data_IF_612164213237
#
_entry.id   IF_612164213237
#
_cell.length_a   1.000
_cell.length_b   1.000
_cell.length_c   1.000
_cell.angle_alpha   90.00
_cell.angle_beta   90.00
_cell.angle_gamma   90.00
#
_symmetry.space_group_name_H-M   'P 1'
#
loop_
_entity.id
_entity.type
_entity.pdbx_description
1 polymer ?
#
# COMPACT_ATOMS: atom_id res chain seq x y z
N UNK A 1 41.12 -50.25 2.77
CA UNK A 1 41.51 -49.26 3.64
C UNK A 1 40.50 -47.89 2.64
N UNK A 2 39.28 -47.97 4.03
CA UNK A 2 38.54 -46.79 3.37
C UNK A 2 38.15 -45.60 3.34
N UNK A 3 38.13 -44.67 2.96
CA UNK A 3 38.32 -43.15 3.16
C UNK A 3 36.72 -42.73 3.95
N UNK A 4 37.01 -42.25 5.04
CA UNK A 4 35.39 -42.12 5.47
C UNK A 4 35.37 -40.28 5.38
N UNK A 5 34.30 -40.00 4.70
CA UNK A 5 33.55 -38.49 4.18
C UNK A 5 32.76 -38.37 5.58
N UNK A 6 33.37 -37.44 6.04
CA UNK A 6 32.70 -36.42 7.20
C UNK A 6 31.77 -35.50 6.73
N UNK A 7 30.12 -35.53 6.58
CA UNK A 7 29.94 -34.43 6.00
C UNK A 7 29.22 -34.16 7.23
N UNK A 8 29.53 -32.64 7.93
CA UNK A 8 29.22 -32.02 9.23
C UNK A 8 27.90 -31.43 8.19
N UNK A 9 26.89 -31.51 8.79
CA UNK A 9 25.45 -30.69 8.20
C UNK A 9 25.26 -29.74 9.85
N UNK A 10 25.37 -28.58 9.55
CA UNK A 10 25.01 -27.63 10.40
C UNK A 10 23.69 -27.59 10.37
N UNK A 11 23.01 -27.48 11.25
CA UNK A 11 21.77 -27.49 11.11
C UNK A 11 21.25 -26.05 12.66
N UNK A 12 21.00 -25.04 11.46
CA UNK A 12 20.60 -24.04 12.17
C UNK A 12 19.43 -24.34 12.59
N UNK A 13 18.79 -24.38 13.89
CA UNK A 13 17.89 -24.61 14.52
C UNK A 13 17.64 -22.29 14.66
N UNK A 14 16.97 -22.21 14.06
CA UNK A 14 16.05 -20.89 14.56
C UNK A 14 15.40 -21.35 15.74
N UNK A 15 15.89 -21.05 16.77
CA UNK A 15 14.94 -20.71 18.09
C UNK A 15 14.38 -19.36 17.90
N UNK A 16 12.78 -19.54 17.54
CA UNK A 16 11.67 -18.36 17.47
C UNK A 16 11.45 -18.58 19.34
N UNK A 17 12.07 -17.83 19.52
CA UNK A 17 11.65 -17.52 21.15
C UNK A 17 10.61 -16.42 21.13
N UNK A 18 8.82 -17.07 20.81
CA UNK A 18 8.20 -16.56 21.38
C UNK A 18 7.57 -15.92 22.43
N UNK A 19 8.72 -14.41 23.03
CA UNK A 19 8.00 -14.24 23.84
C UNK A 19 6.71 -13.04 23.66
N UNK A 20 5.86 -14.16 24.28
CA UNK A 20 4.19 -13.82 24.49
C UNK A 20 4.26 -12.89 26.11
N UNK A 21 4.91 -11.41 26.08
CA UNK A 21 4.82 -11.25 27.27
C UNK A 21 3.27 -10.34 27.16
N UNK A 22 2.55 -10.56 28.39
CA UNK A 22 1.53 -10.42 28.07
C UNK A 22 1.93 -8.41 28.46
N UNK A 23 1.72 -7.92 27.19
CA UNK A 23 1.68 -6.59 27.69
C UNK A 23 0.84 -6.18 28.11
N UNK A 24 0.90 -5.83 29.81
CA UNK A 24 0.43 -4.88 30.35
C UNK A 24 -0.07 -3.61 29.50
N UNK A 25 -1.17 -3.01 29.98
CA UNK A 25 -1.69 -1.35 29.10
C UNK A 25 0.03 -0.49 29.78
N UNK A 26 0.14 0.25 28.83
CA UNK A 26 1.07 0.75 29.12
C UNK A 26 0.66 1.88 30.25
N UNK A 27 1.89 2.36 31.28
CA UNK A 27 1.35 2.91 32.30
C UNK A 27 1.49 4.83 31.74
N UNK A 28 1.82 4.60 30.33
CA UNK A 28 2.03 6.04 29.18
C UNK A 28 1.75 6.02 27.93
N UNK A 29 1.22 6.58 27.35
CA UNK A 29 1.55 6.44 25.95
C UNK A 29 2.31 6.42 25.57
N UNK A 30 2.54 5.58 24.23
CA UNK A 30 3.60 5.41 23.20
C UNK A 30 3.65 5.30 22.13
N UNK A 31 4.31 6.31 21.36
CA UNK A 31 4.37 6.55 20.08
C UNK A 31 5.40 6.29 19.44
N UNK A 32 5.79 5.36 18.59
CA UNK A 32 6.85 4.05 17.56
C UNK A 32 6.66 5.02 16.40
N UNK A 33 8.42 5.57 16.48
CA UNK A 33 8.74 6.11 15.12
C UNK A 33 9.57 4.97 14.56
N UNK A 34 10.40 5.31 13.68
CA UNK A 34 11.61 4.51 12.98
C UNK A 34 12.97 4.58 13.83
N UNK A 35 13.27 6.07 14.32
CA UNK A 35 14.33 6.15 15.38
C UNK A 35 13.95 5.69 16.44
N UNK A 36 12.86 4.92 17.29
CA UNK A 36 12.55 4.33 18.41
C UNK A 36 11.09 4.89 19.50
N UNK A 37 10.89 5.20 20.08
CA UNK A 37 9.94 5.58 20.99
C UNK A 37 9.75 6.65 21.58
N UNK A 38 8.41 7.86 21.70
CA UNK A 38 8.68 8.76 21.86
C UNK A 38 7.47 8.19 23.59
N UNK A 39 8.05 8.53 25.13
CA UNK A 39 6.86 8.02 26.04
C UNK A 39 6.53 9.16 26.64
N UNK A 40 5.14 9.26 26.76
CA UNK A 40 4.64 10.50 27.67
C UNK A 40 3.20 10.54 27.46
N UNK A 41 2.22 11.45 27.74
CA UNK A 41 0.75 11.46 27.53
C UNK A 41 0.57 12.60 26.13
N UNK A 42 -0.17 11.64 25.30
CA UNK A 42 -0.53 12.72 24.12
C UNK A 42 -1.72 13.44 24.46
N UNK A 43 -1.63 14.56 24.16
CA UNK A 43 -1.99 15.66 24.80
C UNK A 43 -3.05 16.36 23.70
N UNK A 44 -2.16 16.30 22.51
CA UNK A 44 -3.00 16.47 21.04
C UNK A 44 -2.76 15.97 19.75
N UNK A 45 -3.52 16.29 18.85
CA UNK A 45 -3.23 15.51 17.27
C UNK A 45 -3.61 16.34 16.35
N UNK A 46 -2.90 16.35 15.54
CA UNK A 46 -3.45 17.27 14.66
C UNK A 46 -2.75 16.25 12.78
N UNK A 47 -3.51 16.66 11.70
CA UNK A 47 -2.88 15.89 10.55
C UNK A 47 -1.42 15.79 10.37
N UNK A 48 -0.40 16.83 10.98
CA UNK A 48 0.75 17.09 10.79
C UNK A 48 1.54 16.88 12.10
N UNK A 49 1.30 16.88 13.30
CA UNK A 49 1.88 16.52 14.41
C UNK A 49 1.09 16.03 15.56
N UNK A 50 1.79 15.26 16.07
CA UNK A 50 1.04 14.86 17.55
C UNK A 50 2.37 14.90 18.92
N UNK A 51 1.55 16.05 19.73
CA UNK A 51 1.77 16.61 21.26
C UNK A 51 2.04 15.60 21.81
N UNK A 52 3.39 15.27 22.84
CA UNK A 52 3.58 14.12 23.80
C UNK A 52 4.15 15.08 24.75
N UNK A 53 3.48 15.18 26.07
CA UNK A 53 3.47 15.63 27.28
C UNK A 53 4.46 14.53 27.96
N UNK A 54 5.71 15.13 28.25
CA UNK A 54 6.67 14.57 29.00
C UNK A 54 6.97 15.07 30.50
N UNK A 55 5.69 15.52 31.29
CA UNK A 55 5.22 16.11 32.53
C UNK A 55 6.24 17.12 33.03
N UNK A 56 6.95 17.36 34.04
CA UNK A 56 8.00 18.75 33.82
C UNK A 56 8.81 18.84 32.83
N UNK A 57 9.11 17.90 31.94
CA UNK A 57 10.38 18.13 30.89
C UNK A 57 9.91 18.77 29.78
N UNK A 58 8.40 19.21 29.59
CA UNK A 58 7.84 20.12 28.42
C UNK A 58 6.70 18.87 27.53
N UNK A 59 6.89 19.51 26.36
CA UNK A 59 6.20 18.79 25.47
C UNK A 59 6.84 18.56 23.77
N UNK A 60 6.91 17.26 23.93
CA UNK A 60 7.39 17.24 22.38
C UNK A 60 6.66 16.44 20.91
N UNK A 61 6.61 17.25 20.17
CA UNK A 61 6.55 16.85 18.84
C UNK A 61 6.67 15.75 18.09
N UNK A 62 6.03 15.35 17.42
CA UNK A 62 6.22 14.20 16.21
C UNK A 62 5.25 14.29 15.13
N UNK A 63 6.08 14.53 14.37
CA UNK A 63 5.85 14.70 13.00
C UNK A 63 5.06 13.59 12.37
N UNK A 64 3.71 13.37 12.02
CA UNK A 64 2.88 12.57 11.33
C UNK A 64 3.41 11.53 10.81
N UNK A 65 4.14 11.93 9.87
CA UNK A 65 4.85 11.48 9.04
C UNK A 65 6.04 9.96 9.24
N UNK A 66 6.48 10.42 10.41
CA UNK A 66 7.31 9.69 11.42
C UNK A 66 6.59 8.29 12.58
N UNK A 67 5.26 8.80 12.41
CA UNK A 67 4.94 7.87 13.55
C UNK A 67 4.41 6.82 12.48
N UNK A 68 4.81 5.52 13.18
CA UNK A 68 4.44 4.20 12.58
C UNK A 68 3.48 3.70 13.51
N UNK A 69 2.58 3.76 14.92
CA UNK A 69 1.64 3.46 15.52
C UNK A 69 1.63 4.34 17.02
N UNK A 70 0.42 5.04 17.31
CA UNK A 70 0.81 5.25 18.70
C UNK A 70 -0.15 3.86 19.81
N UNK A 71 0.22 3.53 21.25
CA UNK A 71 -0.31 2.48 22.01
C UNK A 71 -0.60 3.73 22.49
N UNK A 72 -2.37 4.08 23.69
CA UNK A 72 -2.25 4.65 24.25
C UNK A 72 -2.22 3.73 25.50
N UNK A 73 -2.52 4.76 26.84
CA UNK A 73 -2.72 4.24 27.89
C UNK A 73 -4.04 3.82 28.41
N UNK A 74 -4.06 2.67 28.60
CA UNK A 74 -5.64 2.37 28.93
C UNK A 74 -6.59 1.68 27.54
N UNK A 75 -5.49 1.82 26.74
CA UNK A 75 -6.76 0.95 25.35
C UNK A 75 -6.60 -0.62 25.92
N UNK A 76 -7.63 -0.84 25.21
CA UNK A 76 -7.95 -2.28 25.24
C UNK A 76 -7.05 -3.17 24.65
N UNK A 77 -6.55 -4.43 24.69
CA UNK A 77 -5.55 -5.48 24.14
C UNK A 77 -6.38 -5.48 23.05
N UNK A 78 -7.07 -5.84 22.52
CA UNK A 78 -7.91 -5.81 21.06
C UNK A 78 -7.77 -4.62 20.37
N UNK A 79 -8.15 -3.82 20.66
CA UNK A 79 -7.17 -2.87 19.85
C UNK A 79 -5.75 -2.78 19.51
N UNK A 80 -4.97 -2.96 20.48
CA UNK A 80 -3.26 -3.62 20.10
C UNK A 80 -3.06 -4.63 19.22
N UNK A 81 -4.03 -5.36 19.00
CA UNK A 81 -3.66 -6.67 18.30
C UNK A 81 -4.36 -6.34 17.18
N UNK A 82 -5.62 -5.72 16.95
CA UNK A 82 -5.67 -5.42 15.77
C UNK A 82 -5.44 -4.31 15.08
N UNK A 83 -4.45 -3.48 15.50
CA UNK A 83 -3.01 -2.61 14.95
C UNK A 83 -2.75 -3.56 14.43
N UNK A 84 -2.06 -4.47 15.20
CA UNK A 84 -0.82 -5.02 14.39
C UNK A 84 -1.16 -5.98 13.68
N UNK A 85 -2.39 -6.63 12.89
CA UNK A 85 -3.27 -7.60 12.35
C UNK A 85 -3.13 -6.47 11.33
N UNK A 86 -4.11 -4.45 11.14
CA UNK A 86 -3.86 -4.75 10.27
C UNK A 86 -2.80 -3.75 9.44
N UNK A 87 -1.50 -4.06 10.31
CA UNK A 87 -0.35 -3.83 9.65
C UNK A 87 -0.04 -5.06 8.93
N UNK A 88 -0.18 -6.08 9.13
CA UNK A 88 0.23 -6.95 8.78
C UNK A 88 -0.56 -7.67 7.16
N UNK A 89 -2.09 -7.30 7.06
CA UNK A 89 -2.72 -7.20 5.73
C UNK A 89 -4.00 -7.82 6.69
N UNK A 90 -3.75 -8.83 7.88
CA UNK A 90 -4.85 -9.41 7.99
C UNK A 90 -6.04 -8.74 8.81
N UNK A 91 -7.07 -7.95 7.72
CA UNK A 91 -7.85 -7.00 7.79
C UNK A 91 -8.99 -7.59 8.85
N UNK A 92 -9.17 -8.67 8.19
CA UNK A 92 -10.40 -9.16 8.64
C UNK A 92 -10.54 -9.37 9.76
N UNK A 93 -8.99 -10.40 10.81
CA UNK A 93 -9.07 -10.24 11.93
C UNK A 93 -8.96 -9.08 12.60
N UNK A 94 -8.38 -8.24 12.34
CA UNK A 94 -8.46 -6.63 12.80
C UNK A 94 -10.09 -6.69 13.20
N UNK A 95 -10.92 -6.75 12.24
CA UNK A 95 -12.39 -6.39 12.35
C UNK A 95 -13.02 -6.86 13.25
N UNK A 96 -12.81 -8.20 12.92
CA UNK A 96 -13.02 -9.12 14.51
C UNK A 96 -12.95 -8.86 15.83
N UNK A 97 -11.56 -8.58 16.04
CA UNK A 97 -10.97 -7.68 17.36
C UNK A 97 -11.58 -6.47 17.79
N UNK A 98 -12.18 -5.85 16.82
CA UNK A 98 -12.37 -4.29 17.04
C UNK A 98 -14.36 -4.20 17.02
N UNK A 99 -14.46 -5.28 16.69
CA UNK A 99 -15.90 -5.49 16.62
C UNK A 99 -16.16 -5.72 18.76
N UNK A 100 -15.49 -6.46 19.05
CA UNK A 100 -15.20 -6.91 20.35
C UNK A 100 -15.59 -5.64 21.62
N UNK A 101 -15.26 -4.34 21.26
CA UNK A 101 -14.94 -3.23 21.68
C UNK A 101 -15.98 -2.32 21.79
N UNK A 102 -16.73 -2.03 23.12
CA UNK A 102 -17.59 -1.16 23.56
C UNK A 102 -17.37 0.52 23.11
N UNK A 103 -17.60 0.85 22.16
CA UNK A 103 -16.76 2.28 22.22
C UNK A 103 -17.66 3.27 22.80
N UNK A 104 -18.72 3.00 23.56
CA UNK A 104 -19.27 3.57 25.01
C UNK A 104 -18.44 3.79 25.93
N UNK A 105 -17.52 2.85 26.50
CA UNK A 105 -17.07 2.02 27.53
C UNK A 105 -15.30 2.77 27.71
N UNK A 106 -14.96 3.37 26.54
CA UNK A 106 -13.76 4.08 26.18
C UNK A 106 -13.46 5.09 27.12
N UNK A 107 -13.05 6.00 27.54
CA UNK A 107 -12.65 6.52 28.82
C UNK A 107 -12.14 7.91 27.84
N UNK A 108 -10.94 7.83 26.79
CA UNK A 108 -10.54 9.13 26.24
C UNK A 108 -10.80 8.61 25.08
N UNK A 109 -11.51 9.95 24.30
CA UNK A 109 -11.60 10.18 23.01
C UNK A 109 -10.33 9.61 21.72
N UNK A 110 -9.31 9.88 22.25
CA UNK A 110 -8.28 9.39 21.11
C UNK A 110 -7.95 8.17 20.91
N UNK A 111 -8.76 6.90 22.18
CA UNK A 111 -8.83 5.66 21.97
C UNK A 111 -10.09 5.10 20.81
N UNK A 112 -11.23 6.30 21.42
CA UNK A 112 -12.14 6.06 20.15
C UNK A 112 -12.09 6.08 19.28
N UNK A 113 -11.81 7.29 19.21
CA UNK A 113 -10.72 7.39 17.37
C UNK A 113 -10.18 6.78 16.90
N UNK A 114 -8.88 5.82 17.46
CA UNK A 114 -8.47 5.02 16.78
C UNK A 114 -9.49 3.77 16.32
N UNK A 115 -10.43 3.02 17.41
CA UNK A 115 -11.25 1.91 16.96
C UNK A 115 -12.10 2.50 15.84
N UNK A 116 -12.47 3.48 15.55
CA UNK A 116 -13.00 4.02 14.46
C UNK A 116 -12.24 3.81 13.00
N UNK A 117 -11.12 4.62 13.68
CA UNK A 117 -10.48 4.80 11.98
C UNK A 117 -10.06 3.18 11.24
N UNK A 118 -9.60 2.28 12.55
CA UNK A 118 -9.27 1.65 12.20
C UNK A 118 -10.13 0.04 11.52
N UNK A 119 -11.61 0.67 12.25
CA UNK A 119 -13.03 -0.20 11.79
C UNK A 119 -12.75 0.18 10.08
N UNK A 120 -13.17 1.53 9.91
CA UNK A 120 -13.17 1.95 8.53
C UNK A 120 -12.52 1.74 7.69
N UNK A 121 -10.94 1.49 8.18
CA UNK A 121 -9.26 1.25 7.23
C UNK A 121 -9.64 -0.02 6.95
N UNK A 122 -9.39 -0.95 7.97
CA UNK A 122 -9.90 -2.27 7.77
C UNK A 122 -11.12 -3.03 6.85
N UNK A 123 -12.47 -1.76 6.79
CA UNK A 123 -13.63 -2.38 6.12
C UNK A 123 -13.18 -1.68 5.01
N UNK A 124 -12.22 -1.19 4.50
CA UNK A 124 -11.88 0.11 3.22
C UNK A 124 -10.57 -1.30 2.44
N UNK A 125 -9.44 -1.60 3.11
CA UNK A 125 -9.02 -2.64 2.52
C UNK A 125 -9.66 -3.94 2.32
N UNK A 126 -10.18 -4.21 3.24
CA UNK A 126 -11.00 -5.48 2.43
C UNK A 126 -12.01 -5.47 1.68
N UNK A 127 -12.53 -4.60 1.10
CA UNK A 127 -13.41 -3.80 0.16
C UNK A 127 -12.56 -3.75 -1.22
N UNK A 128 -11.10 -3.22 -1.28
CA UNK A 128 -10.28 -2.82 -2.09
C UNK A 128 -9.55 -4.34 -2.71
N UNK A 129 -10.12 -5.41 -1.85
CA UNK A 129 -9.49 -6.65 -1.86
C UNK A 129 -10.55 -7.61 -2.69
N UNK A 130 -11.87 -6.65 -2.47
CA UNK A 130 -12.84 -7.36 -3.67
C UNK A 130 -13.69 -8.48 -2.58
N UNK A 131 -13.46 -8.18 -0.99
CA UNK A 131 -14.17 -8.92 -0.24
C UNK A 131 -15.25 -7.93 0.52
N UNK A 132 -15.27 -6.67 0.50
CA UNK A 132 -16.36 -6.14 0.59
C UNK A 132 -16.97 -4.92 -0.76
N UNK A 133 -18.12 -4.18 0.32
CA UNK A 133 -18.35 -3.15 -0.35
C UNK A 133 -18.10 -1.84 -0.29
N UNK A 134 -17.30 -1.18 -1.28
CA UNK A 134 -16.36 -0.48 -1.69
C UNK A 134 -17.40 1.25 -1.15
N UNK A 135 -18.47 0.97 -1.50
CA UNK A 135 -19.63 2.34 -1.47
C UNK A 135 -19.64 2.37 0.46
N UNK A 136 -19.77 1.52 0.83
CA UNK A 136 -19.84 1.42 2.76
C UNK A 136 -19.00 2.07 3.01
N UNK A 137 -17.66 1.21 2.95
CA UNK A 137 -16.42 1.57 3.16
C UNK A 137 -16.16 3.11 3.16
N UNK A 138 -16.43 3.23 1.54
CA UNK A 138 -16.21 4.97 1.97
C UNK A 138 -16.78 5.60 2.47
N UNK A 139 -18.44 5.01 2.60
CA UNK A 139 -18.99 5.99 3.91
C UNK A 139 -18.80 5.78 5.10
N UNK A 140 -17.90 4.94 5.42
CA UNK A 140 -17.32 5.18 7.06
C UNK A 140 -15.97 5.90 6.92
N UNK A 141 -14.90 5.57 5.76
CA UNK A 141 -13.63 6.59 5.97
C UNK A 141 -13.97 8.05 5.71
N UNK A 142 -15.32 7.96 4.94
CA UNK A 142 -15.93 9.74 4.77
C UNK A 142 -16.12 10.58 6.46
N UNK A 143 -17.31 9.44 6.94
CA UNK A 143 -17.59 9.60 8.45
C UNK A 143 -16.46 10.26 9.25
N UNK A 144 -15.52 9.01 9.14
CA UNK A 144 -14.11 9.38 10.19
C UNK A 144 -13.71 10.68 10.13
N UNK A 145 -13.52 10.81 8.67
CA UNK A 145 -12.78 12.01 7.98
C UNK A 145 -13.77 13.28 8.76
N UNK A 146 -15.12 13.61 8.34
CA UNK A 146 -15.92 14.81 9.18
C UNK A 146 -15.92 14.54 10.79
N UNK A 147 -15.96 13.78 11.79
CA UNK A 147 -15.71 13.16 13.12
C UNK A 147 -14.37 13.79 13.62
N UNK A 148 -13.15 13.45 12.73
CA UNK A 148 -12.20 13.52 13.35
C UNK A 148 -11.00 14.39 12.12
N UNK A 149 -11.15 15.58 12.04
CA UNK A 149 -10.58 16.41 11.09
C UNK A 149 -9.25 16.83 11.61
N UNK A 150 -8.73 16.66 12.94
CA UNK A 150 -7.47 16.70 13.35
C UNK A 150 -6.92 15.64 14.06
N UNK A 151 -7.12 13.92 13.56
CA UNK A 151 -6.62 12.95 13.92
C UNK A 151 -5.38 12.73 13.19
N UNK A 152 -4.29 12.36 13.37
CA UNK A 152 -3.13 11.73 12.79
C UNK A 152 -3.07 10.93 11.84
N UNK A 153 -4.77 10.57 11.27
CA UNK A 153 -4.80 9.65 10.87
C UNK A 153 -5.31 10.06 9.21
N UNK A 154 -5.59 11.55 9.37
CA UNK A 154 -6.14 12.15 8.20
C UNK A 154 -6.04 11.82 6.77
N UNK A 155 -4.37 11.96 6.82
CA UNK A 155 -4.16 11.70 5.15
C UNK A 155 -4.47 10.73 4.75
N UNK A 156 -4.18 9.40 5.66
CA UNK A 156 -4.17 8.18 5.25
C UNK A 156 -5.54 7.64 5.51
N UNK A 157 -6.72 8.40 5.63
CA UNK A 157 -8.23 8.45 5.47
C UNK A 157 -8.52 8.74 4.25
N UNK A 158 -7.28 9.85 4.25
CA UNK A 158 -7.62 10.95 2.80
C UNK A 158 -7.37 9.88 1.53
N UNK A 159 -5.82 9.27 1.31
CA UNK A 159 -5.58 8.29 0.64
C UNK A 159 -6.45 7.31 0.15
N UNK A 160 -7.03 6.68 1.76
CA UNK A 160 -7.85 5.34 1.32
C UNK A 160 -9.18 5.92 0.51
N UNK A 161 -9.36 6.96 0.93
CA UNK A 161 -10.98 7.49 0.12
C UNK A 161 -10.70 7.52 -1.29
N UNK A 162 -8.92 7.69 -1.48
CA UNK A 162 -8.98 8.14 -3.44
C UNK A 162 -8.74 6.71 -3.79
N UNK A 163 -8.20 6.21 -2.95
CA UNK A 163 -8.25 4.72 -3.59
C UNK A 163 -9.74 4.22 -3.44
N UNK A 164 -10.83 3.80 -3.19
CA UNK A 164 -11.85 3.56 -2.79
C UNK A 164 -12.66 4.21 -3.79
N UNK A 165 -12.48 5.38 -4.25
CA UNK A 165 -13.19 6.07 -5.40
C UNK A 165 -12.94 5.59 -6.93
N UNK A 166 -11.02 5.25 -6.39
CA UNK A 166 -11.11 4.54 -8.03
C UNK A 166 -11.57 3.21 -8.35
N UNK A 167 -11.65 2.47 -7.07
CA UNK A 167 -12.05 0.94 -6.84
C UNK A 167 -13.59 1.25 -7.39
N UNK A 168 -14.64 2.55 -7.21
CA UNK A 168 -15.68 2.90 -7.47
C UNK A 168 -15.95 3.13 -8.87
N UNK A 169 -14.32 3.52 -9.71
CA UNK A 169 -14.71 4.23 -11.21
C UNK A 169 -14.82 5.70 -11.09
N UNK A 170 -15.05 6.44 -9.95
CA UNK A 170 -15.26 7.91 -9.49
C UNK A 170 -13.80 8.39 -9.84
N UNK A 171 -12.86 8.25 -10.93
CA UNK A 171 -11.86 8.66 -10.94
C UNK A 171 -11.46 10.20 -11.11
N UNK A 172 -12.30 11.43 -11.23
CA UNK A 172 -12.04 12.72 -10.86
C UNK A 172 -12.49 13.26 -9.78
N UNK A 173 -13.08 12.41 -8.59
CA UNK A 173 -13.55 12.36 -7.60
C UNK A 173 -12.12 11.81 -6.82
N UNK A 174 -11.76 10.65 -7.26
CA UNK A 174 -10.01 10.28 -6.50
C UNK A 174 -8.77 11.35 -6.71
N UNK A 175 -8.71 12.43 -7.68
CA UNK A 175 -8.01 13.21 -8.05
C UNK A 175 -8.09 14.13 -6.97
N UNK A 176 -9.60 14.63 -6.78
CA UNK A 176 -9.26 16.02 -5.62
C UNK A 176 -9.18 14.88 -4.63
N UNK A 177 -9.68 13.95 -3.93
CA UNK A 177 -9.14 13.51 -2.43
C UNK A 177 -7.82 13.54 -2.42
N UNK A 178 -7.31 13.00 -3.74
CA UNK A 178 -5.72 12.98 -3.51
C UNK A 178 -4.92 13.93 -3.71
N UNK A 179 -5.26 15.13 -4.13
CA UNK A 179 -4.79 16.50 -4.27
C UNK A 179 -4.85 17.15 -2.87
N UNK A 180 -5.56 16.20 -1.69
CA UNK A 180 -5.35 16.86 -0.51
C UNK A 180 -4.25 16.59 0.20
N UNK A 181 -3.87 15.65 -0.02
CA UNK A 181 -2.38 15.01 0.22
C UNK A 181 -1.50 16.34 -0.15
N UNK A 182 -1.34 16.88 -1.43
CA UNK A 182 -0.27 17.92 -1.60
C UNK A 182 -0.42 19.05 -0.47
N UNK A 183 -1.12 18.94 0.31
CA UNK A 183 -1.06 20.09 1.85
C UNK A 183 -0.17 19.74 3.11
N UNK A 184 0.05 18.42 2.48
CA UNK A 184 1.07 17.86 3.71
C UNK A 184 2.21 18.79 3.62
N UNK A 185 3.15 18.87 4.36
CA UNK A 185 4.39 19.48 4.72
C UNK A 185 6.00 18.56 4.12
N UNK A 186 5.23 17.63 3.74
CA UNK A 186 6.61 16.55 3.63
C UNK A 186 6.32 16.06 1.58
N UNK A 187 7.71 16.28 1.40
CA UNK A 187 8.06 16.10 0.10
C UNK A 187 7.09 14.56 -0.37
N UNK A 188 7.79 13.75 0.65
CA UNK A 188 7.08 12.10 0.55
C UNK A 188 5.40 12.18 0.01
N UNK A 189 4.91 12.67 1.23
CA UNK A 189 3.45 13.25 0.84
C UNK A 189 3.12 13.55 -0.32
N UNK A 190 4.09 14.75 -1.09
CA UNK A 190 3.77 15.66 -1.90
C UNK A 190 4.12 14.79 -3.10
N UNK A 191 4.65 13.90 -2.89
CA UNK A 191 5.36 12.82 -4.56
C UNK A 191 4.22 11.84 -4.48
N UNK A 192 3.84 11.02 -3.15
CA UNK A 192 2.65 10.22 -3.47
C UNK A 192 1.63 10.71 -3.64
N UNK A 193 1.06 11.94 -3.08
CA UNK A 193 -0.02 12.55 -3.86
C UNK A 193 -0.37 12.85 -5.59
N UNK A 194 1.08 13.37 -6.32
CA UNK A 194 0.97 13.44 -7.31
C UNK A 194 1.34 12.07 -8.38
N UNK A 195 1.81 10.97 -7.47
CA UNK A 195 1.83 9.58 -8.17
C UNK A 195 0.74 9.42 -8.45
N UNK A 196 -0.17 9.16 -7.21
CA UNK A 196 -1.61 8.96 -7.32
C UNK A 196 -2.98 9.63 -8.31
N UNK A 197 -2.12 10.81 -8.40
CA UNK A 197 -3.27 11.64 -8.98
C UNK A 197 -2.50 11.49 -10.83
N UNK A 198 -1.25 11.18 -11.24
CA UNK A 198 -1.12 10.67 -12.30
C UNK A 198 -1.79 9.42 -12.74
N UNK A 199 -1.84 8.12 -11.52
CA UNK A 199 -2.38 7.19 -11.92
C UNK A 199 -4.15 7.41 -12.32
N UNK A 200 -4.93 8.14 -12.08
CA UNK A 200 -6.16 7.88 -12.03
C UNK A 200 -6.48 8.73 -13.00
N UNK A 201 -5.13 9.88 -13.25
CA UNK A 201 -5.94 10.38 -14.86
C UNK A 201 -5.45 9.44 -16.00
N UNK A 202 -4.25 8.78 -15.81
CA UNK A 202 -3.74 7.32 -16.80
C UNK A 202 -5.34 6.67 -17.22
N UNK A 203 -5.89 6.09 -16.01
CA UNK A 203 -7.32 5.39 -15.92
C UNK A 203 -8.23 6.16 -16.85
N UNK A 204 -8.02 7.42 -16.46
CA UNK A 204 -8.90 8.07 -17.21
C UNK A 204 -8.81 8.56 -18.41
N UNK A 205 -7.69 7.79 -19.27
CA UNK A 205 -7.02 8.16 -20.35
C UNK A 205 -6.31 9.48 -20.14
N UNK A 206 -6.13 10.21 -19.65
CA UNK A 206 -5.59 11.52 -19.91
C UNK A 206 -4.03 11.47 -19.78
N UNK A 207 -3.59 11.22 -21.16
CA UNK A 207 -2.19 10.48 -20.66
C UNK A 207 -1.48 11.50 -20.75
N UNK A 208 -1.37 12.81 -21.15
CA UNK A 208 -0.23 13.92 -21.40
C UNK A 208 -0.57 14.84 -19.60
N UNK A 209 -1.71 14.96 -19.42
CA UNK A 209 -1.63 15.24 -17.98
C UNK A 209 -1.12 14.25 -17.07
N UNK A 210 -1.47 12.65 -16.96
CA UNK A 210 -0.51 11.68 -16.54
C UNK A 210 0.57 11.79 -16.34
N UNK A 211 1.08 12.13 -17.51
CA UNK A 211 2.83 12.51 -17.64
C UNK A 211 3.45 13.50 -17.29
N UNK A 212 2.58 14.86 -17.37
CA UNK A 212 3.27 15.67 -16.06
C UNK A 212 3.26 15.40 -14.46
N UNK A 213 2.02 14.78 -14.24
CA UNK A 213 1.90 14.72 -12.69
C UNK A 213 3.49 13.52 -12.47
N UNK A 214 3.36 12.70 -13.15
CA UNK A 214 4.42 11.60 -13.11
C UNK A 214 6.11 12.74 -13.03
N UNK A 215 5.93 13.22 -13.97
CA UNK A 215 6.99 14.27 -13.63
C UNK A 215 7.29 15.16 -12.73
N UNK A 216 6.01 15.89 -12.03
CA UNK A 216 6.18 16.22 -10.95
C UNK A 216 6.49 15.44 -9.30
N UNK A 217 5.94 14.24 -9.46
CA UNK A 217 5.94 13.01 -8.97
C UNK A 217 7.66 12.58 -8.56
N UNK A 218 8.54 12.82 -9.42
CA UNK A 218 9.40 12.21 -9.80
C UNK A 218 10.59 13.79 -8.92
N UNK A 219 10.30 14.77 -9.20
CA UNK A 219 10.65 16.08 -8.83
C UNK A 219 10.61 16.33 -7.52
N UNK A 220 9.53 15.55 -6.81
CA UNK A 220 9.01 15.95 -5.37
C UNK A 220 10.13 14.89 -4.90
N UNK A 221 10.11 13.86 -5.37
CA UNK A 221 10.66 12.81 -4.09
C UNK A 221 11.95 12.48 -3.76
N UNK A 222 11.75 12.24 -2.75
CA UNK A 222 12.94 12.61 -1.74
C UNK A 222 14.34 11.48 -1.72
N UNK A 223 15.00 11.54 -1.07
CA UNK A 223 16.58 10.45 -1.38
C UNK A 223 16.47 9.03 -0.71
N UNK A 224 15.13 9.11 0.16
CA UNK A 224 15.13 7.68 0.98
C UNK A 224 14.33 6.58 0.40
N UNK A 225 14.23 5.68 1.06
CA UNK A 225 13.48 4.05 0.29
C UNK A 225 12.03 4.74 -0.20
N UNK A 226 10.99 5.30 0.27
CA UNK A 226 10.11 5.70 0.13
C UNK A 226 10.09 6.78 -1.17
N UNK A 227 11.22 7.31 -1.25
CA UNK A 227 11.43 8.28 -2.30
C UNK A 227 11.56 7.89 -3.60
N UNK A 228 12.84 6.21 -3.09
CA UNK A 228 13.40 5.24 -4.45
C UNK A 228 12.48 4.50 -5.27
N UNK A 229 11.12 4.18 -4.51
CA UNK A 229 10.09 3.51 -4.35
C UNK A 229 8.71 4.34 -5.21
N UNK A 230 8.70 5.88 -4.89
CA UNK A 230 7.93 6.84 -5.65
C UNK A 230 8.05 7.32 -6.90
N UNK A 231 9.93 7.65 -6.98
CA UNK A 231 10.53 7.35 -8.62
C UNK A 231 10.52 6.13 -9.72
N UNK A 232 9.81 5.12 -8.51
CA UNK A 232 9.97 4.05 -9.17
C UNK A 232 8.68 3.51 -10.42
N UNK A 233 7.73 3.79 -9.35
CA UNK A 233 6.47 3.91 -9.69
C UNK A 233 6.15 5.40 -10.82
N UNK A 234 6.43 6.45 -10.44
CA UNK A 234 6.32 7.29 -11.15
C UNK A 234 6.70 7.47 -12.71
N UNK A 235 8.16 6.33 -12.33
CA UNK A 235 9.04 5.81 -13.92
C UNK A 235 8.02 4.74 -15.14
N UNK A 236 7.62 4.19 -14.29
CA UNK A 236 6.82 3.10 -14.50
C UNK A 236 5.07 3.58 -14.93
N UNK A 237 4.94 4.32 -14.39
CA UNK A 237 3.49 5.05 -14.47
C UNK A 237 3.82 6.28 -15.78
N UNK A 238 4.64 6.90 -16.07
CA UNK A 238 5.32 7.95 -17.10
C UNK A 238 5.09 6.94 -18.45
N UNK A 239 6.02 5.81 -18.39
CA UNK A 239 6.67 5.09 -19.69
C UNK A 239 5.59 4.54 -20.23
N UNK A 240 4.55 3.73 -19.38
CA UNK A 240 2.82 3.34 -19.74
C UNK A 240 2.00 4.42 -20.31
N UNK A 241 1.86 6.37 -19.57
CA UNK A 241 1.51 7.08 -20.68
C UNK A 241 1.90 7.47 -21.93
N UNK A 242 3.25 7.50 -21.90
CA UNK A 242 4.17 7.68 -23.29
C UNK A 242 4.22 6.87 -24.02
N UNK A 243 3.69 5.53 -23.95
CA UNK A 243 3.69 4.23 -24.71
C UNK A 243 2.32 4.73 -25.37
N UNK A 244 1.48 5.31 -24.47
CA UNK A 244 -0.38 5.03 -25.60
C UNK A 244 -0.08 7.03 -25.94
N UNK A 245 0.64 7.50 -25.73
CA UNK A 245 0.69 8.47 -27.03
C UNK A 245 1.69 8.37 -27.77
N UNK A 246 1.99 7.47 -28.29
CA UNK A 246 2.26 7.03 -29.59
C UNK A 246 3.86 6.87 -29.08
N UNK A 247 4.22 6.93 -28.56
CA UNK A 247 5.82 6.71 -28.22
C UNK A 247 5.99 5.65 -27.35
N UNK A 248 5.61 4.60 -28.04
CA UNK A 248 5.67 3.10 -27.85
C UNK A 248 7.69 2.73 -27.34
N UNK A 249 8.52 3.16 -28.22
CA UNK A 249 9.82 2.73 -28.15
C UNK A 249 10.84 3.38 -26.91
N UNK A 250 10.15 4.84 -26.70
CA UNK A 250 10.40 5.46 -25.50
C UNK A 250 10.14 5.15 -24.28
N UNK A 251 8.73 4.88 -24.09
CA UNK A 251 8.21 3.94 -22.78
C UNK A 251 8.84 2.77 -22.61
N UNK A 252 8.98 1.90 -23.77
CA UNK A 252 9.76 1.07 -23.30
C UNK A 252 11.21 0.73 -22.78
N UNK A 253 11.78 1.65 -23.41
CA UNK A 253 13.37 1.86 -23.08
C UNK A 253 13.29 2.44 -21.77
N UNK A 254 12.30 3.12 -21.20
CA UNK A 254 12.27 3.54 -19.96
C UNK A 254 12.33 2.81 -19.07
N UNK A 255 11.39 1.24 -19.73
CA UNK A 255 11.20 0.40 -18.41
C UNK A 255 12.65 -0.19 -18.49
N UNK A 256 13.06 -0.75 -19.58
CA UNK A 256 14.59 -1.74 -19.92
C UNK A 256 15.36 -0.45 -19.41
N UNK A 257 15.57 0.51 -18.81
CA UNK A 257 16.17 0.98 -17.87
C UNK A 257 16.66 0.35 -16.84
N UNK A 258 14.95 0.87 -16.10
CA UNK A 258 14.48 0.35 -14.72
C UNK A 258 15.24 -1.22 -14.77
N UNK A 259 14.78 -1.97 -15.15
CA UNK A 259 15.30 -3.27 -15.08
C UNK A 259 16.94 -3.51 -15.34
N UNK A 260 17.34 -2.93 -16.09
CA UNK A 260 18.94 -3.14 -16.35
C UNK A 260 19.79 -2.33 -15.29
N UNK A 261 19.07 -1.40 -14.44
CA UNK A 261 19.58 -0.72 -13.70
C UNK A 261 19.46 -1.46 -12.10
N UNK A 262 18.66 -2.18 -12.28
CA UNK A 262 17.33 -3.09 -11.02
C UNK A 262 19.03 -4.16 -10.13
N UNK A 263 19.23 -4.31 -8.77
CA UNK A 263 19.64 -5.31 -8.32
C UNK A 263 19.28 -6.65 -9.16
N UNK A 264 19.56 -7.67 -9.72
CA UNK A 264 19.18 -8.95 -10.63
C UNK A 264 18.21 -10.21 -9.17
N UNK A 265 18.45 -9.90 -7.72
CA UNK A 265 18.19 -10.60 -6.83
C UNK A 265 16.53 -9.70 -6.46
N UNK A 266 16.42 -8.67 -6.93
CA UNK A 266 14.99 -7.70 -6.62
C UNK A 266 13.83 -8.48 -7.65
N UNK A 267 13.19 -9.32 -6.85
CA UNK A 267 12.39 -10.24 -8.02
C UNK A 267 10.76 -8.97 -8.07
N UNK A 268 10.64 -8.34 -6.59
CA UNK A 268 9.72 -7.03 -6.84
C UNK A 268 9.91 -6.31 -7.77
N UNK A 269 11.19 -5.49 -7.59
CA UNK A 269 10.86 -4.78 -8.85
C UNK A 269 11.14 -5.24 -10.34
N UNK A 270 11.81 -6.22 -10.48
CA UNK A 270 11.60 -7.20 -11.55
C UNK A 270 10.15 -7.52 -12.03
N UNK A 271 9.05 -7.85 -11.44
CA UNK A 271 7.85 -8.16 -11.51
C UNK A 271 6.95 -7.47 -11.87
N UNK A 272 7.20 -6.04 -10.94
CA UNK A 272 6.88 -4.56 -10.93
C UNK A 272 6.92 -4.40 -12.80
N UNK A 273 8.53 -4.13 -13.13
CA UNK A 273 8.97 -3.39 -14.14
C UNK A 273 8.34 -4.65 -15.57
N UNK A 274 8.20 -5.89 -15.56
CA UNK A 274 7.68 -6.73 -16.43
C UNK A 274 6.42 -6.22 -16.59
N UNK A 275 5.48 -6.38 -15.67
CA UNK A 275 4.17 -5.97 -15.68
C UNK A 275 3.89 -4.48 -16.38
N UNK A 276 4.40 -3.44 -15.86
CA UNK A 276 4.11 -2.39 -16.51
C UNK A 276 4.88 -2.42 -18.00
N UNK A 277 5.87 -3.08 -18.24
CA UNK A 277 5.95 -3.41 -20.06
C UNK A 277 4.83 -4.19 -20.96
N UNK A 278 4.17 -4.57 -19.75
CA UNK A 278 2.93 -5.76 -20.49
C UNK A 278 2.08 -4.78 -20.84
N UNK A 279 1.81 -3.53 -19.42
CA UNK A 279 0.74 -2.50 -20.20
C UNK A 279 1.21 -1.51 -21.18
N UNK A 280 2.55 -1.26 -20.97
CA UNK A 280 3.25 -0.51 -22.22
C UNK A 280 2.63 -1.04 -23.66
N UNK A 281 2.99 -2.18 -23.36
CA UNK A 281 2.24 -3.11 -25.17
C UNK A 281 1.17 -2.79 -25.46
N UNK A 282 0.41 -3.14 -24.02
CA UNK A 282 -1.65 -3.18 -24.58
C UNK A 282 -1.78 -1.99 -24.94
N UNK A 283 -0.98 -0.66 -24.72
CA UNK A 283 -1.72 0.49 -24.30
C UNK A 283 -1.21 0.74 -26.28
N UNK A 284 -0.42 0.34 -26.70
CA UNK A 284 0.40 0.58 -27.92
C UNK A 284 -0.33 -0.41 -29.04
N UNK A 285 -1.23 -1.32 -28.32
CA UNK A 285 -1.77 -2.33 -29.36
C UNK A 285 -1.29 -3.53 -30.12
N UNK A 286 -0.22 -3.74 -28.92
CA UNK A 286 0.88 -4.95 -29.03
C UNK A 286 0.31 -6.55 -28.33
N UNK A 287 -0.76 -6.77 -28.70
CA UNK A 287 -1.50 -8.21 -27.54
C UNK A 287 -0.02 -9.05 -27.20
N UNK A 288 0.48 -9.47 -28.71
CA UNK A 288 1.37 -10.56 -28.47
C UNK A 288 2.84 -9.59 -27.59
N UNK A 289 3.14 -9.38 -27.58
CA UNK A 289 4.32 -8.59 -26.99
C UNK A 289 3.75 -8.40 -25.09
N UNK A 290 2.66 -8.07 -25.13
CA UNK A 290 2.19 -7.63 -24.10
C UNK A 290 2.16 -8.97 -22.95
N UNK A 291 1.81 -9.84 -23.81
CA UNK A 291 1.48 -11.14 -23.20
C UNK A 291 2.95 -12.16 -22.84
N UNK A 292 3.78 -11.69 -23.57
CA UNK A 292 5.04 -12.39 -23.58
C UNK A 292 5.92 -11.29 -21.92
N UNK A 293 5.56 -10.66 -22.05
CA UNK A 293 5.78 -9.67 -20.76
C UNK A 293 5.29 -10.08 -19.56
N UNK A 294 4.06 -10.47 -19.43
CA UNK A 294 2.72 -10.73 -18.61
C UNK A 294 3.42 -12.42 -18.28
N UNK A 295 3.55 -13.36 -18.66
CA UNK A 295 4.34 -14.71 -19.08
C UNK A 295 5.85 -14.55 -18.44
N UNK A 296 6.47 -13.22 -18.50
CA UNK A 296 7.77 -13.22 -17.85
C UNK A 296 7.21 -12.93 -15.92
N UNK A 297 6.37 -12.90 -15.49
CA UNK A 297 6.01 -12.69 -14.40
C UNK A 297 5.41 -13.71 -13.88
N UNK A 298 4.16 -14.21 -14.49
CA UNK A 298 4.10 -15.61 -14.31
C UNK A 298 4.79 -16.55 -13.89
N UNK A 299 5.76 -16.82 -14.74
CA UNK A 299 6.76 -17.74 -14.92
C UNK A 299 7.82 -17.72 -13.89
N UNK A 300 8.85 -16.50 -13.83
CA UNK A 300 9.37 -15.91 -13.05
C UNK A 300 9.11 -15.32 -11.53
N UNK A 301 8.33 -14.88 -11.43
CA UNK A 301 8.20 -13.92 -10.54
C UNK A 301 6.58 -13.93 -9.51
N UNK A 302 6.32 -15.77 -9.61
CA UNK A 302 4.57 -15.89 -9.09
C UNK A 302 5.01 -16.07 -7.59
N UNK A 303 5.83 -15.94 -6.93
CA UNK A 303 5.81 -15.34 -5.47
C UNK A 303 5.93 -13.96 -5.03
N UNK A 304 5.94 -13.00 -5.96
CA UNK A 304 5.59 -11.97 -5.72
C UNK A 304 3.98 -11.80 -5.89
N UNK A 305 2.56 -12.05 -4.67
CA UNK A 305 1.39 -12.00 -4.71
C UNK A 305 0.72 -10.85 -5.30
N UNK A 306 0.99 -9.54 -5.70
CA UNK A 306 0.60 -8.88 -6.24
C UNK A 306 0.45 -8.17 -7.42
N UNK A 307 1.66 -8.54 -8.08
CA UNK A 307 2.35 -8.66 -9.27
C UNK A 307 1.65 -9.56 -10.07
N UNK A 308 1.86 -10.56 -9.44
CA UNK A 308 1.31 -12.04 -10.12
C UNK A 308 0.03 -11.77 -10.49
N UNK A 309 -0.74 -11.57 -9.86
CA UNK A 309 -2.48 -11.44 -9.70
C UNK A 309 -2.76 -10.06 -10.81
N UNK A 310 -1.77 -9.12 -10.70
CA UNK A 310 -2.18 -8.27 -12.05
C UNK A 310 -1.70 -9.13 -13.06
N UNK A 311 -0.42 -9.83 -13.19
CA UNK A 311 -0.15 -10.48 -14.60
C UNK A 311 -1.05 -11.22 -14.82
N UNK A 312 -1.76 -12.23 -14.00
CA UNK A 312 -2.97 -13.41 -14.20
C UNK A 312 -4.01 -12.70 -15.09
N UNK A 313 -4.79 -11.56 -14.37
CA UNK A 313 -5.39 -10.87 -14.85
C UNK A 313 -5.68 -10.15 -16.46
N UNK A 314 -4.48 -9.65 -16.27
CA UNK A 314 -4.41 -9.18 -17.89
C UNK A 314 -4.06 -10.49 -18.60
N UNK A 315 -3.34 -11.62 -18.24
CA UNK A 315 -3.22 -13.18 -19.36
C UNK A 315 -4.30 -13.73 -19.46
N UNK A 316 -5.49 -13.43 -18.80
CA UNK A 316 -6.70 -14.14 -19.15
C UNK A 316 -7.74 -13.44 -19.79
N UNK A 317 -7.42 -11.99 -20.10
CA UNK A 317 -7.98 -10.68 -20.55
C UNK A 317 -7.47 -11.40 -22.49
N UNK A 318 -6.01 -11.38 -22.35
CA UNK A 318 -5.15 -11.74 -23.70
C UNK A 318 -5.78 -13.02 -23.94
N UNK A 319 -5.55 -13.93 -23.58
CA UNK A 319 -5.73 -15.54 -23.98
C UNK A 319 -7.15 -15.69 -24.73
N UNK A 320 -8.16 -15.01 -23.87
CA UNK A 320 -9.42 -14.19 -24.28
C UNK A 320 -9.35 -13.95 -25.55
N UNK A 321 -8.76 -12.68 -25.56
CA UNK A 321 -8.76 -12.06 -27.41
C UNK A 321 -7.96 -12.95 -27.93
N UNK A 322 -6.99 -13.80 -27.91
CA UNK A 322 -6.43 -14.77 -28.44
C UNK A 322 -7.20 -15.97 -28.97
N UNK A 323 -8.57 -16.42 -28.63
CA UNK A 323 -9.22 -16.92 -28.68
C UNK A 323 -8.89 -18.42 -27.77
N UNK A 324 -8.01 -18.48 -27.40
CA UNK A 324 -7.10 -19.61 -25.83
C UNK A 324 -8.34 -19.84 -24.97
N UNK A 325 -9.57 -19.95 -24.92
CA UNK A 325 -10.13 -20.04 -23.98
C UNK A 325 -9.73 -21.17 -22.82
N UNK A 326 -8.99 -22.09 -22.81
CA UNK A 326 -8.16 -22.94 -22.08
C UNK A 326 -7.69 -22.38 -21.23
N UNK A 327 -6.60 -21.55 -21.65
CA UNK A 327 -5.11 -21.12 -20.78
C UNK A 327 -6.02 -19.83 -20.08
N UNK A 328 -6.74 -18.93 -20.90
CA UNK A 328 -7.84 -18.57 -19.66
C UNK A 328 -8.54 -18.55 -18.82
N UNK A 329 -8.68 -19.94 -18.98
CA UNK A 329 -9.34 -20.77 -17.73
C UNK A 329 -8.56 -20.71 -16.56
N UNK A 330 -7.28 -21.59 -17.32
CA UNK A 330 -6.22 -21.55 -15.94
C UNK A 330 -5.88 -20.54 -15.64
N UNK A 331 -5.72 -18.92 -15.90
CA UNK A 331 -5.41 -18.31 -15.56
C UNK A 331 -6.23 -17.84 -14.44
N UNK A 332 -7.35 -17.96 -14.75
CA UNK A 332 -8.96 -17.52 -13.49
C UNK A 332 -8.51 -18.03 -12.61
N UNK A 333 -8.22 -19.78 -12.82
CA UNK A 333 -8.21 -20.92 -11.71
C UNK A 333 -7.49 -20.93 -11.05
N UNK A 334 -6.22 -19.65 -11.09
CA UNK A 334 -5.38 -19.64 -10.62
C UNK A 334 -5.31 -18.29 -9.35
N UNK A 335 -6.19 -17.19 -10.56
CA UNK A 335 -6.99 -16.14 -9.32
C UNK A 335 -7.77 -16.62 -8.49
N UNK A 336 -8.48 -17.45 -8.71
CA UNK A 336 -9.65 -17.98 -7.22
C UNK A 336 -8.82 -18.63 -6.75
N UNK A 337 -7.84 -19.82 -6.54
CA UNK A 337 -7.93 -20.62 -6.00
C UNK A 337 -6.76 -20.44 -5.06
N UNK A 338 -5.87 -19.34 -5.59
CA UNK A 338 -4.46 -19.01 -4.52
C UNK A 338 -4.97 -17.86 -4.13
N UNK A 339 -5.43 -16.27 -5.12
CA UNK A 339 -5.56 -15.43 -4.41
C UNK A 339 -7.22 -15.18 -4.23
N UNK A 340 -7.70 -15.88 -4.11
CA UNK A 340 -9.51 -16.03 -3.72
C UNK A 340 -10.25 -14.59 -4.64
N UNK A 341 -9.79 -14.35 -6.15
CA UNK A 341 -10.39 -13.73 -6.96
C UNK A 341 -11.30 -14.12 -7.89
N UNK A 342 -12.14 -13.77 -8.70
CA UNK A 342 -13.01 -14.17 -9.17
C UNK A 342 -12.80 -13.26 -10.85
#
# INVERSE_FOLDING_TARGET
>A
MPIRNSCCAFLLTFVMATMASSLKAPGQDRVRTPSGQVVGEVVETSPTEVSVSKGSTGTQKVPVNEIRSIIFKGEPNELTQARVNAQSGGFRNALNQLGDIEISKLDRDLIRQEVEFYRAYCAAQLALLGTGKVKDAGRQISRFQRLHPQSYHYYQAQETLGDLLVAANLLANAENEYAKLEKAPWPDYQARAKLLIGRALQDQGKHPEAIQKFDAALAAAGPGEDGKAARLAATLGKAISVSKTGQLDQGVTMIHEVIRDADPEDSELHAIAYNALGQCYRQADKPKEALLAFLHVDVLYSSIPAAHVEALENLAALWTSFGQAGRAREARGLLRDQYGRE
#
